data_IF_767044018892
#
_entry.id   IF_767044018892
#
_cell.length_a   1.000
_cell.length_b   1.000
_cell.length_c   1.000
_cell.angle_alpha   90.00
_cell.angle_beta   90.00
_cell.angle_gamma   90.00
#
_symmetry.space_group_name_H-M   'P 1'
#
loop_
_entity.id
_entity.type
_entity.pdbx_description
1 polymer ?
#
# COMPACT_ATOMS: atom_id res chain seq x y z
N UNK A 1 18.43 -6.98 12.94
CA UNK A 1 19.87 -6.25 12.26
C UNK A 1 21.01 -7.02 13.54
N UNK A 2 22.37 -7.39 12.87
CA UNK A 2 23.24 -8.16 14.15
C UNK A 2 24.55 -7.45 13.15
N UNK A 3 25.47 -7.67 14.54
CA UNK A 3 26.75 -7.01 14.58
C UNK A 3 27.57 -8.15 14.14
N UNK A 4 28.42 -8.01 13.37
CA UNK A 4 28.91 -9.48 12.51
C UNK A 4 30.64 -9.14 12.24
N UNK A 5 31.44 -10.08 13.33
CA UNK A 5 32.85 -9.70 13.45
C UNK A 5 33.81 -10.84 12.10
N UNK A 6 34.56 -10.04 11.72
CA UNK A 6 35.55 -10.55 10.42
C UNK A 6 36.51 -11.78 11.10
N UNK A 7 36.96 -11.55 11.96
CA UNK A 7 37.86 -12.54 13.05
C UNK A 7 37.11 -13.25 13.91
N UNK A 8 37.50 -14.67 14.12
CA UNK A 8 36.68 -15.75 14.87
C UNK A 8 37.77 -16.32 15.50
N UNK A 9 37.66 -15.43 16.58
CA UNK A 9 38.46 -16.06 17.44
C UNK A 9 37.29 -17.08 18.48
N UNK A 10 37.94 -18.08 19.22
CA UNK A 10 37.24 -19.02 20.25
C UNK A 10 37.73 -17.54 21.52
N UNK A 11 36.63 -17.49 22.12
CA UNK A 11 36.92 -16.26 23.77
C UNK A 11 38.25 -17.01 24.21
N UNK A 12 39.23 -16.46 24.50
CA UNK A 12 39.87 -16.97 25.21
C UNK A 12 40.04 -16.85 26.82
N UNK A 13 39.18 -17.30 27.26
CA UNK A 13 39.20 -17.94 29.18
C UNK A 13 40.86 -18.41 29.49
N UNK A 14 40.72 -17.63 30.41
CA UNK A 14 42.05 -18.50 31.35
C UNK A 14 41.43 -18.31 33.31
N UNK A 15 41.44 -19.02 33.33
CA UNK A 15 40.75 -19.28 34.79
C UNK A 15 39.07 -18.69 35.10
N UNK A 16 38.68 -18.81 33.67
CA UNK A 16 37.29 -18.35 33.85
C UNK A 16 36.96 -16.84 33.30
N UNK A 17 38.30 -15.64 33.20
CA UNK A 17 38.45 -14.37 33.05
C UNK A 17 37.98 -14.53 31.42
N UNK A 18 37.25 -13.32 30.82
CA UNK A 18 37.62 -12.84 29.42
C UNK A 18 38.40 -12.05 28.81
N UNK A 19 39.40 -12.28 28.23
CA UNK A 19 40.74 -11.80 27.91
C UNK A 19 39.91 -11.26 26.97
N UNK A 20 40.85 -9.70 26.59
CA UNK A 20 41.13 -8.61 25.42
C UNK A 20 41.35 -9.53 24.29
N UNK A 21 40.96 -8.99 23.47
CA UNK A 21 41.75 -9.30 21.94
C UNK A 21 43.13 -8.38 21.83
N UNK A 22 44.27 -9.60 21.26
CA UNK A 22 45.50 -8.95 21.14
C UNK A 22 45.60 -7.84 19.79
N UNK A 23 44.58 -7.43 19.50
CA UNK A 23 44.66 -6.11 18.51
C UNK A 23 44.28 -4.85 19.00
N UNK A 24 45.44 -3.50 19.35
CA UNK A 24 45.04 -2.45 19.29
C UNK A 24 44.01 -1.66 19.21
N UNK A 25 43.18 -2.11 18.19
CA UNK A 25 42.41 -1.10 17.52
C UNK A 25 41.13 -2.45 16.39
N UNK A 26 40.05 -1.60 16.91
CA UNK A 26 38.73 -2.03 16.09
C UNK A 26 37.96 -0.96 15.32
N UNK A 27 37.80 -1.66 14.21
CA UNK A 27 37.46 -0.78 12.73
C UNK A 27 35.77 -1.53 12.94
N UNK A 28 35.09 -0.36 12.97
CA UNK A 28 33.62 -0.57 12.56
C UNK A 28 33.21 0.06 11.04
N UNK A 29 33.35 -0.71 10.38
CA UNK A 29 32.32 -0.98 9.11
C UNK A 29 31.02 -0.89 9.23
N UNK A 30 30.44 0.29 8.95
CA UNK A 30 29.27 0.62 8.81
C UNK A 30 28.82 1.08 7.58
N UNK A 31 27.29 0.90 6.87
CA UNK A 31 26.36 1.32 6.29
C UNK A 31 25.22 2.25 7.14
N UNK A 32 25.25 3.44 6.24
CA UNK A 32 24.60 4.57 6.59
C UNK A 32 22.83 4.02 6.13
N UNK A 33 23.04 3.64 7.03
CA UNK A 33 21.12 3.07 7.45
C UNK A 33 20.55 3.93 8.89
N UNK A 34 19.49 4.92 8.81
CA UNK A 34 19.13 5.04 9.87
C UNK A 34 19.95 6.13 10.08
N UNK A 35 19.66 6.41 11.59
CA UNK A 35 20.34 7.50 12.71
C UNK A 35 21.49 6.75 13.12
N UNK A 36 21.32 5.33 13.60
CA UNK A 36 21.99 4.52 14.55
C UNK A 36 23.59 4.96 14.57
N UNK A 37 24.23 4.82 13.20
CA UNK A 37 25.32 5.64 12.72
C UNK A 37 26.00 6.47 11.96
N UNK A 38 26.27 7.56 12.18
CA UNK A 38 26.47 8.63 11.27
C UNK A 38 27.52 9.81 11.31
N UNK A 39 28.12 10.27 10.54
CA UNK A 39 29.53 11.20 10.49
C UNK A 39 28.77 12.52 10.91
N UNK A 40 29.58 13.00 12.19
CA UNK A 40 29.18 14.41 12.34
C UNK A 40 30.26 14.98 11.29
N UNK A 41 29.39 15.87 10.77
CA UNK A 41 29.51 16.95 9.61
C UNK A 41 30.71 17.94 10.19
N UNK A 42 30.45 18.17 11.98
CA UNK A 42 31.54 19.44 12.37
C UNK A 42 32.62 18.98 13.04
N UNK A 43 32.34 17.71 13.47
CA UNK A 43 33.27 16.75 14.12
C UNK A 43 34.52 15.98 13.45
N UNK A 44 33.84 14.72 12.41
CA UNK A 44 34.09 14.18 11.46
C UNK A 44 34.06 12.93 11.98
N UNK A 45 33.72 12.92 13.29
CA UNK A 45 34.04 11.54 14.21
C UNK A 45 32.30 11.01 13.96
N UNK A 46 32.55 9.37 13.78
CA UNK A 46 31.48 8.83 13.27
C UNK A 46 30.37 9.15 14.83
N UNK A 47 29.08 9.18 15.11
CA UNK A 47 28.54 9.81 16.16
C UNK A 47 27.10 8.58 15.82
N UNK A 48 26.45 8.48 17.51
CA UNK A 48 25.15 7.60 16.91
C UNK A 48 25.00 7.00 17.95
N UNK A 49 23.42 6.53 19.14
CA UNK A 49 23.48 5.91 19.37
C UNK A 49 23.88 4.29 20.16
N UNK A 50 23.97 3.50 18.71
CA UNK A 50 24.70 2.54 18.66
C UNK A 50 26.22 2.80 18.94
N UNK A 51 27.00 3.54 18.09
CA UNK A 51 27.87 3.73 17.91
C UNK A 51 28.63 4.54 19.63
N UNK A 52 28.02 5.27 20.28
CA UNK A 52 28.12 5.39 21.84
C UNK A 52 27.69 4.28 22.75
N UNK A 53 27.00 3.49 22.29
CA UNK A 53 27.07 2.50 23.57
C UNK A 53 28.15 1.28 23.18
N UNK A 54 28.02 0.84 21.92
CA UNK A 54 29.27 0.05 21.52
C UNK A 54 30.44 0.63 21.99
N UNK A 55 30.83 1.89 21.92
CA UNK A 55 32.21 2.67 22.71
C UNK A 55 32.07 2.57 24.26
N UNK A 56 31.05 2.41 24.62
CA UNK A 56 30.80 2.59 26.32
C UNK A 56 30.88 1.13 26.40
N UNK A 57 30.68 0.08 25.79
CA UNK A 57 30.81 -1.67 26.02
C UNK A 57 31.79 -2.26 25.74
N UNK A 58 32.79 -1.11 24.70
CA UNK A 58 34.02 -1.64 24.84
C UNK A 58 35.20 -1.19 25.34
N UNK A 59 34.83 0.09 25.76
CA UNK A 59 35.56 0.21 27.00
C UNK A 59 35.53 -0.45 28.37
N UNK A 60 33.93 -0.52 28.77
CA UNK A 60 34.45 -1.28 30.13
C UNK A 60 35.06 -2.79 29.62
N UNK A 61 34.82 -3.16 28.92
CA UNK A 61 35.27 -4.67 28.48
C UNK A 61 37.10 -4.68 28.22
N UNK A 62 37.17 -3.70 28.01
CA UNK A 62 38.95 -3.54 27.05
C UNK A 62 39.33 -2.04 27.01
N UNK A 63 39.70 -1.30 27.99
CA UNK A 63 40.33 -0.10 28.19
C UNK A 63 41.00 0.49 27.14
N UNK A 64 41.87 -0.73 26.30
CA UNK A 64 43.24 -0.44 25.73
C UNK A 64 42.79 -0.41 24.07
N UNK A 65 41.42 -0.89 24.03
CA UNK A 65 41.07 -1.06 22.60
C UNK A 65 40.61 0.75 22.01
N UNK A 66 41.15 0.96 21.12
CA UNK A 66 41.03 1.97 20.02
C UNK A 66 40.20 1.99 18.94
N UNK A 67 39.13 2.59 19.05
CA UNK A 67 37.97 2.45 17.49
C UNK A 67 37.87 3.22 16.65
N UNK A 68 38.11 2.72 15.31
CA UNK A 68 37.95 3.35 14.36
C UNK A 68 36.50 2.86 13.54
N UNK A 69 35.97 3.92 12.37
CA UNK A 69 34.68 3.70 12.11
C UNK A 69 34.89 3.79 10.65
N UNK A 70 34.87 2.71 9.50
CA UNK A 70 34.77 3.08 7.91
C UNK A 70 33.87 2.70 7.24
N UNK A 71 32.99 3.97 6.44
CA UNK A 71 32.09 3.76 6.08
C UNK A 71 32.30 2.53 4.71
N UNK A 72 30.66 1.60 4.64
CA UNK A 72 31.24 0.37 3.80
C UNK A 72 30.20 1.26 2.33
N UNK A 73 31.53 1.04 1.61
CA UNK A 73 30.47 1.04 -0.14
C UNK A 73 30.49 -0.01 -0.64
N UNK A 74 29.22 -0.40 -0.56
CA UNK A 74 27.94 -1.78 -1.08
C UNK A 74 27.12 -1.30 -1.69
N UNK A 75 26.98 -2.03 -2.92
CA UNK A 75 25.55 -1.91 -3.72
C UNK A 75 25.09 -2.89 -4.27
N UNK A 76 25.05 -3.69 -3.87
CA UNK A 76 24.79 -5.45 -3.75
C UNK A 76 24.93 -6.30 -2.03
N UNK A 77 23.86 -7.14 -2.26
CA UNK A 77 24.51 -8.02 -0.93
C UNK A 77 25.61 -9.04 -0.87
N UNK A 78 25.88 -9.26 -1.95
CA UNK A 78 26.71 -10.05 -2.43
C UNK A 78 28.35 -9.47 -1.86
N UNK A 79 28.41 -7.65 -2.54
CA UNK A 79 29.75 -7.05 -1.68
C UNK A 79 29.83 -7.06 -0.14
N UNK A 80 28.56 -6.91 0.42
CA UNK A 80 29.07 -7.35 2.03
C UNK A 80 29.33 -8.65 2.13
N UNK A 81 28.82 -9.53 1.82
CA UNK A 81 29.56 -11.14 1.80
C UNK A 81 31.02 -11.62 1.79
N UNK A 82 31.23 -10.27 0.33
CA UNK A 82 32.70 -10.86 -0.09
C UNK A 82 33.28 -9.46 0.82
N UNK A 83 33.25 -8.57 1.53
CA UNK A 83 33.43 -7.87 2.19
C UNK A 83 34.20 -8.41 3.89
N UNK A 84 32.98 -9.23 4.23
CA UNK A 84 33.00 -9.53 5.90
C UNK A 84 33.73 -11.47 5.22
N UNK A 85 33.61 -12.19 4.33
CA UNK A 85 34.42 -13.24 4.18
C UNK A 85 36.01 -13.27 3.59
N UNK A 86 36.37 -12.12 2.90
CA UNK A 86 37.46 -11.88 2.49
C UNK A 86 38.52 -11.12 3.63
N UNK A 87 37.87 -10.69 4.70
CA UNK A 87 38.59 -9.80 5.34
C UNK A 87 39.25 -10.40 5.91
N UNK A 88 40.89 -10.66 6.01
CA UNK A 88 41.95 -11.39 6.73
C UNK A 88 42.41 -10.36 7.70
N UNK A 89 42.32 -8.77 8.27
CA UNK A 89 42.62 -7.96 9.13
C UNK A 89 42.89 -8.87 10.39
N UNK A 90 44.81 -8.33 10.31
CA UNK A 90 45.17 -8.55 11.64
C UNK A 90 44.20 -7.84 12.85
N UNK A 91 43.44 -7.14 12.67
CA UNK A 91 42.35 -6.36 13.66
C UNK A 91 41.07 -6.66 13.29
N UNK A 92 40.90 -6.32 14.80
CA UNK A 92 38.98 -7.02 14.36
C UNK A 92 38.15 -5.57 13.87
N UNK A 93 38.08 -6.62 12.33
CA UNK A 93 36.70 -5.92 12.14
C UNK A 93 35.51 -6.01 12.47
N UNK A 94 34.47 -5.26 12.78
CA UNK A 94 33.09 -5.43 13.23
C UNK A 94 32.12 -4.89 12.40
N UNK A 95 31.14 -5.72 11.77
CA UNK A 95 30.26 -5.10 10.21
C UNK A 95 28.45 -5.48 10.82
N UNK A 96 28.40 -3.73 10.35
CA UNK A 96 26.87 -3.68 11.01
C UNK A 96 26.54 -2.55 9.80
N UNK A 97 24.94 -2.70 9.27
CA UNK A 97 23.73 -3.95 10.12
C UNK A 97 24.19 -4.86 9.05
N UNK A 98 24.41 -6.07 9.57
CA UNK A 98 24.22 -7.45 8.84
C UNK A 98 22.39 -7.70 8.85
N UNK A 99 21.99 -8.55 8.07
CA UNK A 99 20.63 -8.79 8.38
C UNK A 99 20.75 -10.17 8.32
N UNK A 100 20.06 -11.10 9.81
CA UNK A 100 19.92 -12.62 9.89
C UNK A 100 18.88 -12.82 10.74
N UNK A 101 18.74 -14.26 10.32
CA UNK A 101 16.94 -15.10 10.98
C UNK A 101 17.84 -15.14 12.62
N UNK A 102 16.74 -14.76 13.54
CA UNK A 102 16.89 -14.84 14.78
C UNK A 102 17.47 -16.31 15.31
N UNK A 103 16.72 -17.35 14.43
CA UNK A 103 17.32 -19.06 14.79
C UNK A 103 18.79 -19.11 14.76
N UNK A 104 19.47 -18.61 13.11
CA UNK A 104 20.68 -18.52 12.98
C UNK A 104 21.91 -18.15 14.44
N UNK A 105 23.24 -18.54 14.41
CA UNK A 105 24.03 -18.70 14.97
C UNK A 105 25.29 -17.83 14.52
N UNK A 106 25.28 -18.04 13.01
CA UNK A 106 26.16 -17.82 11.86
C UNK A 106 25.31 -17.30 10.61
N UNK A 107 26.11 -16.51 10.15
CA UNK A 107 25.72 -15.98 8.62
C UNK A 107 26.77 -15.79 8.05
N UNK A 108 27.07 -15.70 6.32
CA UNK A 108 28.38 -15.65 6.07
C UNK A 108 29.83 -16.48 6.20
N UNK A 109 29.59 -17.58 7.06
CA UNK A 109 30.74 -18.53 7.81
C UNK A 109 30.94 -17.90 8.83
N UNK A 110 30.32 -16.79 9.25
CA UNK A 110 30.96 -15.99 10.89
C UNK A 110 29.89 -15.87 11.42
N UNK A 111 30.12 -16.13 12.68
CA UNK A 111 28.84 -15.86 13.72
C UNK A 111 28.64 -14.20 13.92
N UNK A 112 27.68 -14.21 14.51
CA UNK A 112 27.25 -12.50 14.59
C UNK A 112 26.24 -12.64 16.44
N UNK A 113 26.13 -11.22 16.66
CA UNK A 113 25.43 -11.05 17.55
C UNK A 113 24.04 -10.25 17.29
N UNK A 114 22.35 -10.39 18.01
CA UNK A 114 21.82 -10.06 17.22
C UNK A 114 22.00 -8.96 18.41
N UNK A 115 22.16 -7.92 17.67
CA UNK A 115 21.34 -6.07 18.03
C UNK A 115 19.85 -6.15 18.21
N UNK A 116 19.34 -5.77 17.19
CA UNK A 116 17.77 -5.14 16.85
C UNK A 116 17.09 -6.26 16.53
N UNK A 117 15.88 -6.35 16.74
CA UNK A 117 14.75 -7.45 15.91
C UNK A 117 13.96 -6.25 15.16
N UNK A 118 14.44 -7.12 13.97
CA UNK A 118 13.39 -5.54 12.83
C UNK A 118 12.80 -6.19 12.69
N UNK A 119 11.01 -5.24 12.95
CA UNK A 119 9.73 -5.14 12.53
C UNK A 119 9.24 -5.72 11.16
N UNK A 120 10.26 -6.00 10.11
CA UNK A 120 10.10 -5.83 8.70
C UNK A 120 10.02 -4.56 8.03
N UNK A 121 9.80 -4.76 6.74
CA UNK A 121 9.69 -3.70 5.80
C UNK A 121 8.18 -3.22 5.94
N UNK A 122 8.50 -1.30 5.76
CA UNK A 122 7.08 -1.55 5.94
C UNK A 122 7.00 -0.28 4.34
N UNK A 123 5.84 0.06 3.53
CA UNK A 123 5.87 0.49 2.45
C UNK A 123 5.12 1.51 2.46
N UNK A 124 5.58 2.96 2.29
CA UNK A 124 4.97 4.14 1.41
C UNK A 124 4.33 3.79 0.72
N UNK A 125 3.10 3.91 0.40
CA UNK A 125 2.32 4.00 -0.97
C UNK A 125 2.18 5.06 -1.20
N UNK A 126 2.41 6.30 -1.85
CA UNK A 126 1.50 7.51 -1.73
C UNK A 126 0.01 7.20 -2.80
N UNK A 127 -0.53 7.43 -2.03
CA UNK A 127 -2.23 7.50 -2.18
C UNK A 127 -2.89 8.63 -2.77
N UNK A 128 -2.69 9.12 -3.91
CA UNK A 128 -3.41 9.48 -4.86
C UNK A 128 -4.77 9.83 -3.89
N UNK A 129 -5.07 10.59 -3.59
CA UNK A 129 -6.81 11.00 -3.32
C UNK A 129 -7.74 10.74 -4.47
N UNK A 130 -9.13 10.29 -4.62
CA UNK A 130 -9.71 10.36 -5.54
C UNK A 130 -9.94 12.23 -5.80
N UNK A 131 -9.46 12.36 -6.82
CA UNK A 131 -9.56 14.02 -7.41
C UNK A 131 -11.03 14.19 -7.25
N UNK A 132 -11.62 15.52 -7.04
CA UNK A 132 -12.77 16.01 -6.71
C UNK A 132 -14.48 15.62 -7.87
N UNK A 133 -14.02 14.49 -8.63
CA UNK A 133 -15.08 14.29 -9.71
C UNK A 133 -15.09 12.47 -9.25
N UNK A 134 -14.93 12.22 -8.33
CA UNK A 134 -14.98 10.70 -8.20
C UNK A 134 -16.01 10.20 -8.27
N UNK A 135 -17.57 11.07 -7.44
CA UNK A 135 -18.83 10.79 -8.14
C UNK A 135 -19.29 10.70 -9.73
N UNK A 136 -19.09 12.35 -10.56
CA UNK A 136 -18.84 12.36 -11.59
C UNK A 136 -18.36 11.05 -11.99
N UNK A 137 -17.42 10.28 -12.42
CA UNK A 137 -16.63 9.53 -12.69
C UNK A 137 -17.22 8.08 -12.52
N UNK A 138 -17.96 8.23 -10.87
CA UNK A 138 -18.80 6.75 -11.27
C UNK A 138 -20.21 6.80 -11.64
N UNK A 139 -21.06 8.01 -11.73
CA UNK A 139 -21.96 8.15 -12.68
C UNK A 139 -22.28 8.40 -14.31
N UNK A 140 -20.94 8.48 -14.76
CA UNK A 140 -20.57 8.60 -16.20
C UNK A 140 -20.38 6.56 -16.54
N UNK A 141 -19.35 5.77 -15.56
CA UNK A 141 -19.59 4.90 -16.05
C UNK A 141 -20.43 3.88 -15.04
N UNK A 142 -21.55 4.27 -14.71
CA UNK A 142 -22.74 3.64 -14.38
C UNK A 142 -24.06 3.95 -15.65
N UNK A 143 -23.75 4.77 -16.63
CA UNK A 143 -24.34 5.04 -17.54
C UNK A 143 -25.84 3.60 -18.04
N UNK A 144 -24.97 2.37 -17.84
CA UNK A 144 -26.31 1.40 -18.70
C UNK A 144 -27.30 1.23 -17.92
N UNK A 145 -27.27 1.57 -16.60
CA UNK A 145 -28.54 1.40 -15.17
C UNK A 145 -29.30 2.48 -15.52
N UNK A 146 -29.27 3.62 -15.66
CA UNK A 146 -30.08 5.01 -16.14
C UNK A 146 -30.64 4.83 -17.30
N UNK A 147 -29.95 4.34 -18.60
CA UNK A 147 -30.20 3.76 -19.49
C UNK A 147 -31.49 2.93 -19.52
N UNK A 148 -30.90 1.78 -18.78
CA UNK A 148 -32.27 0.51 -18.83
C UNK A 148 -33.52 1.20 -18.13
N UNK A 149 -33.95 2.01 -17.00
CA UNK A 149 -34.54 2.44 -16.38
C UNK A 149 -35.25 3.02 -17.18
N UNK A 150 -34.97 4.17 -17.85
CA UNK A 150 -35.27 5.18 -18.86
C UNK A 150 -35.85 4.33 -20.20
N UNK A 151 -35.24 3.04 -20.83
CA UNK A 151 -35.87 2.51 -21.46
C UNK A 151 -37.34 1.48 -20.94
N UNK A 152 -37.18 1.07 -19.46
CA UNK A 152 -38.27 0.52 -18.68
C UNK A 152 -39.65 1.28 -18.88
N UNK A 153 -38.90 2.44 -18.43
CA UNK A 153 -39.86 3.66 -18.22
C UNK A 153 -40.76 3.83 -19.77
N UNK A 154 -39.81 4.09 -21.02
CA UNK A 154 -40.90 3.85 -22.43
C UNK A 154 -41.54 2.85 -22.51
N UNK A 155 -41.11 1.72 -22.31
CA UNK A 155 -42.51 0.50 -22.62
C UNK A 155 -43.37 0.65 -22.27
N UNK A 156 -43.29 0.89 -19.93
CA UNK A 156 -44.62 1.22 -19.23
C UNK A 156 -45.58 2.25 -19.98
N UNK A 157 -44.69 2.94 -20.56
CA UNK A 157 -45.55 4.41 -20.92
C UNK A 157 -46.33 3.78 -21.97
N UNK A 158 -45.91 3.57 -23.03
CA UNK A 158 -47.13 2.69 -24.10
C UNK A 158 -47.47 1.95 -23.69
N UNK A 159 -47.30 0.93 -22.90
CA UNK A 159 -47.95 0.00 -22.37
C UNK A 159 -49.62 0.90 -21.64
N UNK A 160 -48.90 1.23 -20.66
CA UNK A 160 -50.60 2.49 -19.83
C UNK A 160 -50.84 3.63 -21.06
N UNK A 161 -50.34 4.06 -22.30
CA UNK A 161 -51.52 4.96 -22.92
C UNK A 161 -51.86 3.60 -23.01
N UNK A 162 -52.02 2.82 -24.00
CA UNK A 162 -52.61 1.52 -24.55
C UNK A 162 -53.42 1.08 -24.13
N UNK A 163 -53.30 1.27 -22.35
CA UNK A 163 -54.65 0.58 -21.47
C UNK A 163 -55.63 1.96 -20.86
N UNK A 164 -54.94 2.76 -20.92
CA UNK A 164 -56.03 4.02 -20.84
C UNK A 164 -56.17 5.22 -21.58
N UNK A 165 -55.77 5.05 -22.75
CA UNK A 165 -56.00 6.17 -23.78
C UNK A 165 -57.34 6.26 -23.88
N UNK A 166 -58.51 4.96 -24.14
CA UNK A 166 -59.65 5.20 -24.44
C UNK A 166 -60.80 5.83 -23.65
N UNK A 167 -60.53 5.25 -22.45
CA UNK A 167 -61.03 5.92 -20.92
C UNK A 167 -60.77 7.10 -20.53
N UNK A 168 -59.90 7.95 -20.33
CA UNK A 168 -58.87 9.02 -20.07
C UNK A 168 -58.32 9.75 -20.85
N UNK A 169 -59.34 10.48 -21.98
CA UNK A 169 -59.23 11.36 -22.94
C UNK A 169 -58.36 12.46 -22.80
N UNK A 170 -59.01 13.01 -21.32
CA UNK A 170 -58.81 14.67 -20.95
C UNK A 170 -56.97 13.93 -20.57
N UNK A 171 -56.59 13.02 -19.61
CA UNK A 171 -55.22 13.32 -19.20
C UNK A 171 -54.00 12.73 -20.45
N UNK A 172 -54.40 11.73 -21.29
CA UNK A 172 -54.25 10.83 -21.76
C UNK A 172 -54.30 10.79 -23.57
N UNK A 173 -53.78 11.82 -24.25
CA UNK A 173 -54.16 11.98 -25.77
C UNK A 173 -53.94 10.37 -26.34
N UNK A 174 -55.20 10.69 -27.70
CA UNK A 174 -55.29 9.69 -28.46
C UNK A 174 -54.53 9.31 -29.74
N UNK A 175 -53.89 10.52 -29.85
CA UNK A 175 -52.50 10.48 -30.46
C UNK A 175 -51.15 9.82 -29.91
N UNK A 176 -50.77 8.78 -30.85
CA UNK A 176 -49.73 7.83 -30.30
C UNK A 176 -48.75 8.90 -29.93
N UNK A 177 -48.32 9.46 -30.37
CA UNK A 177 -46.67 10.08 -30.09
C UNK A 177 -46.68 11.10 -29.05
N UNK A 178 -48.18 11.60 -28.85
CA UNK A 178 -48.22 12.50 -27.98
C UNK A 178 -48.23 12.05 -26.45
N UNK A 179 -49.64 10.71 -26.44
CA UNK A 179 -49.75 10.04 -25.61
C UNK A 179 -48.76 9.50 -24.77
N UNK A 180 -47.96 8.48 -25.66
CA UNK A 180 -46.54 7.70 -25.10
C UNK A 180 -45.78 8.84 -24.58
N UNK A 181 -45.26 9.85 -24.76
CA UNK A 181 -44.55 10.61 -24.80
C UNK A 181 -45.25 11.11 -22.97
N UNK A 182 -46.36 11.32 -22.67
CA UNK A 182 -47.34 11.40 -21.66
C UNK A 182 -47.17 10.37 -21.01
N UNK A 183 -47.20 8.99 -21.47
CA UNK A 183 -47.03 8.06 -20.50
C UNK A 183 -45.24 7.88 -19.88
N UNK A 184 -44.42 7.87 -20.47
CA UNK A 184 -43.38 7.92 -20.19
C UNK A 184 -43.00 8.67 -19.15
N UNK A 185 -43.47 10.48 -18.98
CA UNK A 185 -43.48 11.18 -18.23
C UNK A 185 -44.09 10.64 -17.01
N UNK A 186 -45.56 10.37 -17.11
CA UNK A 186 -46.05 9.39 -15.80
C UNK A 186 -45.23 8.32 -14.86
N UNK A 187 -44.59 6.92 -15.89
CA UNK A 187 -43.59 5.76 -15.80
C UNK A 187 -42.03 6.41 -15.31
N UNK A 188 -41.79 7.33 -15.57
CA UNK A 188 -40.29 8.09 -15.28
C UNK A 188 -40.90 9.13 -13.53
N UNK A 189 -41.87 9.69 -13.94
CA UNK A 189 -42.14 10.43 -12.26
C UNK A 189 -42.51 9.64 -11.07
N UNK A 190 -43.33 7.99 -11.42
CA UNK A 190 -43.18 7.59 -10.43
C UNK A 190 -42.57 6.18 -10.38
N UNK A 191 -41.52 5.84 -11.07
CA UNK A 191 -40.43 5.21 -10.86
C UNK A 191 -39.33 5.86 -10.16
N UNK A 192 -39.09 7.13 -10.05
CA UNK A 192 -38.45 8.20 -9.30
C UNK A 192 -39.26 8.62 -8.41
N UNK A 193 -40.39 7.94 -7.80
CA UNK A 193 -41.35 8.65 -6.65
C UNK A 193 -41.61 9.63 -6.56
N UNK A 194 -41.60 10.60 -7.04
CA UNK A 194 -41.58 12.01 -7.22
C UNK A 194 -43.24 12.30 -7.36
N UNK A 195 -43.95 11.42 -8.01
CA UNK A 195 -45.37 11.24 -7.90
C UNK A 195 -45.94 12.68 -8.14
N UNK A 196 -45.99 13.75 -8.86
CA UNK A 196 -46.11 14.83 -8.78
C UNK A 196 -48.16 14.41 -8.86
N UNK A 197 -48.82 13.70 -9.48
CA UNK A 197 -50.04 13.35 -9.57
C UNK A 197 -50.74 14.05 -10.99
N UNK A 198 -50.20 14.53 -11.54
CA UNK A 198 -50.85 15.58 -12.75
C UNK A 198 -51.51 14.62 -14.03
N UNK A 199 -50.73 13.28 -13.80
CA UNK A 199 -51.63 12.33 -14.90
C UNK A 199 -51.59 11.10 -13.72
N UNK A 200 -52.91 10.60 -14.37
CA UNK A 200 -52.88 8.97 -13.34
C UNK A 200 -54.18 8.33 -13.93
N UNK A 201 -54.01 6.63 -14.11
CA UNK A 201 -54.43 5.82 -14.84
C UNK A 201 -55.89 5.97 -14.21
N UNK A 202 -57.28 6.12 -14.99
CA UNK A 202 -58.88 5.85 -14.43
C UNK A 202 -59.60 4.76 -15.04
N UNK A 203 -58.79 3.54 -15.77
CA UNK A 203 -59.52 2.23 -16.22
C UNK A 203 -59.32 1.91 -15.04
N UNK A 204 -59.93 0.17 -14.78
CA UNK A 204 -59.46 -0.65 -14.45
C UNK A 204 -57.86 -1.35 -14.13
N UNK A 205 -57.48 -1.15 -15.58
CA UNK A 205 -57.18 -2.08 -15.92
C UNK A 205 -55.43 -1.33 -15.93
N UNK A 206 -55.44 -0.16 -16.62
CA UNK A 206 -54.33 1.13 -16.18
C UNK A 206 -53.88 0.76 -14.99
N UNK A 207 -54.75 1.33 -13.80
CA UNK A 207 -54.59 1.11 -12.37
C UNK A 207 -53.90 -0.32 -11.87
N UNK A 208 -54.64 -1.40 -12.29
CA UNK A 208 -54.00 -2.55 -12.28
C UNK A 208 -52.13 -2.43 -12.59
N UNK A 209 -52.44 -2.33 -13.79
CA UNK A 209 -51.07 -2.28 -14.63
C UNK A 209 -49.74 -1.01 -13.55
N UNK A 210 -50.65 -0.02 -13.30
CA UNK A 210 -49.87 1.06 -12.16
C UNK A 210 -49.03 0.69 -10.91
N UNK A 211 -49.71 -0.43 -10.30
CA UNK A 211 -49.55 -1.46 -8.73
C UNK A 211 -48.44 -1.52 -9.55
N UNK A 212 -48.31 -2.65 -10.23
CA UNK A 212 -47.29 -3.81 -11.17
C UNK A 212 -45.78 -2.84 -11.47
N UNK A 213 -46.54 -1.44 -11.59
CA UNK A 213 -44.81 -0.52 -12.24
C UNK A 213 -44.47 0.35 -11.33
N UNK A 214 -45.22 0.72 -10.13
CA UNK A 214 -44.85 1.29 -9.03
C UNK A 214 -43.86 0.12 -8.17
N UNK A 215 -44.36 -1.39 -8.04
CA UNK A 215 -42.91 -2.23 -7.18
C UNK A 215 -41.90 -2.27 -8.33
N UNK A 216 -42.04 -2.72 -9.49
CA UNK A 216 -41.24 -2.62 -10.41
C UNK A 216 -40.16 -1.90 -10.33
N UNK A 217 -40.52 -0.10 -10.76
CA UNK A 217 -39.71 1.07 -10.88
C UNK A 217 -39.28 1.59 -9.06
N UNK A 218 -39.70 0.54 -8.23
CA UNK A 218 -38.82 0.91 -7.09
C UNK A 218 -37.93 -0.21 -6.79
N UNK A 219 -38.24 -1.20 -7.18
CA UNK A 219 -36.88 -2.03 -7.19
C UNK A 219 -35.57 -1.85 -8.19
N UNK A 220 -36.15 -1.29 -9.58
CA UNK A 220 -35.33 -0.31 -10.64
C UNK A 220 -34.36 0.50 -9.76
N UNK A 221 -35.44 1.42 -9.39
CA UNK A 221 -34.93 2.41 -8.33
C UNK A 221 -33.69 2.55 -7.39
N UNK A 222 -33.84 0.89 -6.37
CA UNK A 222 -33.16 1.10 -5.56
C UNK A 222 -31.70 -0.03 -5.95
N UNK A 223 -31.84 -0.42 -7.16
CA UNK A 223 -30.75 -1.52 -7.92
C UNK A 223 -29.40 -0.32 -8.24
N UNK A 224 -30.32 0.97 -8.78
CA UNK A 224 -29.23 1.83 -9.21
C UNK A 224 -28.88 2.50 -8.26
N UNK A 225 -29.16 2.83 -7.39
CA UNK A 225 -28.66 3.40 -5.68
C UNK A 225 -27.84 2.58 -5.27
N UNK A 226 -27.71 1.26 -5.19
CA UNK A 226 -27.20 0.59 -4.28
C UNK A 226 -25.28 0.43 -5.59
N UNK A 227 -25.65 0.42 -6.74
CA UNK A 227 -24.72 0.20 -7.61
C UNK A 227 -23.80 1.52 -7.25
N UNK A 228 -24.48 2.63 -7.61
CA UNK A 228 -23.90 3.99 -7.31
C UNK A 228 -23.23 4.10 -5.77
N UNK A 229 -23.84 3.47 -4.48
CA UNK A 229 -23.18 3.33 -3.09
C UNK A 229 -21.85 2.48 -3.35
N UNK A 230 -21.95 1.08 -4.07
CA UNK A 230 -20.92 0.61 -3.99
C UNK A 230 -19.68 1.02 -4.97
N UNK A 231 -19.77 1.49 -6.47
CA UNK A 231 -18.59 2.10 -7.03
C UNK A 231 -18.29 3.37 -5.91
N UNK A 232 -18.90 3.84 -5.09
CA UNK A 232 -18.11 5.11 -4.74
C UNK A 232 -17.07 4.59 -3.52
N UNK A 233 -17.57 3.46 -2.72
CA UNK A 233 -17.27 2.85 -1.88
C UNK A 233 -15.57 2.06 -2.10
N UNK A 234 -15.58 1.74 -3.27
CA UNK A 234 -14.71 0.55 -4.57
C UNK A 234 -13.54 1.61 -4.44
N UNK A 235 -13.55 3.11 -4.78
CA UNK A 235 -12.85 3.18 -5.19
C UNK A 235 -11.95 3.60 -3.66
N UNK A 236 -11.98 3.40 -2.55
CA UNK A 236 -11.08 3.90 -1.00
C UNK A 236 -10.37 3.12 -1.07
N UNK A 237 -10.58 1.69 -1.55
CA UNK A 237 -9.25 0.53 -1.01
C UNK A 237 -8.58 0.09 -2.16
N UNK A 238 -7.32 0.15 -2.32
CA UNK A 238 -6.35 -0.61 -3.28
C UNK A 238 -6.36 -1.68 -2.48
N UNK A 239 -7.23 -2.99 -2.77
CA UNK A 239 -7.51 -4.30 -1.89
C UNK A 239 -6.24 -5.03 -2.27
N UNK A 240 -4.90 -4.98 -3.29
CA UNK A 240 -3.57 -5.75 -3.09
C UNK A 240 -2.09 -4.71 -3.85
N UNK A 241 -1.34 -4.70 -3.39
CA UNK A 241 -0.12 -3.98 -3.30
C UNK A 241 0.69 -5.18 -4.59
N UNK A 242 0.90 -4.82 -5.44
CA UNK A 242 1.43 -5.74 -6.59
C UNK A 242 2.63 -4.88 -7.35
N UNK A 243 3.52 -5.62 -6.42
CA UNK A 243 5.11 -4.63 -6.75
C UNK A 243 5.89 -5.36 -7.61
N UNK A 244 5.46 -6.14 -8.32
CA UNK A 244 6.17 -6.96 -9.11
C UNK A 244 6.46 -5.97 -10.63
N UNK A 245 7.79 -6.06 -11.01
CA UNK A 245 7.87 -4.44 -12.33
C UNK A 245 7.59 -3.15 -11.44
N UNK A 246 7.27 -2.98 -10.08
CA UNK A 246 6.89 -1.65 -9.92
C UNK A 246 8.44 -1.16 -9.54
N UNK A 247 9.08 0.47 -9.48
CA UNK A 247 9.79 0.80 -9.16
C UNK A 247 9.86 1.37 -7.89
N UNK A 248 10.42 0.53 -7.02
CA UNK A 248 10.58 1.17 -5.81
C UNK A 248 11.58 1.86 -5.18
N UNK A 249 11.40 3.11 -3.99
CA UNK A 249 12.17 3.58 -3.58
C UNK A 249 12.66 3.68 -2.46
N UNK A 250 14.21 3.39 -2.42
CA UNK A 250 14.66 2.42 -1.15
C UNK A 250 15.72 3.67 -0.31
N UNK A 251 16.01 3.37 1.09
CA UNK A 251 17.03 4.77 2.12
C UNK A 251 18.10 3.79 1.54
N UNK A 252 19.42 5.02 1.84
CA UNK A 252 20.76 4.24 1.03
C UNK A 252 21.07 3.66 1.97
N UNK A 253 21.45 2.50 1.22
CA UNK A 253 22.28 1.11 2.04
C UNK A 253 21.10 0.20 2.70
N UNK A 254 19.79 0.45 2.27
CA UNK A 254 18.57 -0.93 2.39
C UNK A 254 19.01 -1.70 1.28
N UNK A 255 18.78 -1.58 -0.43
CA UNK A 255 18.92 -2.05 -1.28
C UNK A 255 19.69 -3.67 -1.14
N UNK A 256 20.61 -3.84 -0.23
CA UNK A 256 20.95 -5.12 -0.38
C UNK A 256 20.34 -6.00 0.62
N UNK A 257 19.66 -5.78 1.61
CA UNK A 257 18.65 -6.38 2.04
C UNK A 257 17.07 -6.33 1.82
N UNK A 258 16.74 -5.44 0.76
CA UNK A 258 15.43 -6.00 0.13
C UNK A 258 15.52 -6.92 -0.73
N UNK A 259 16.88 -7.14 -1.80
CA UNK A 259 16.99 -8.05 -2.68
C UNK A 259 17.31 -9.26 -2.03
N UNK A 260 17.93 -9.79 -1.03
CA UNK A 260 18.40 -10.73 -0.60
C UNK A 260 17.21 -11.61 0.18
N UNK A 261 16.44 -10.72 1.20
CA UNK A 261 15.35 -11.20 2.28
C UNK A 261 14.43 -11.39 1.71
N UNK A 262 13.69 -10.27 1.15
CA UNK A 262 12.22 -9.93 0.56
C UNK A 262 12.22 -10.27 -1.13
N UNK A 263 12.82 -10.38 -2.11
CA UNK A 263 13.37 -10.82 -3.22
C UNK A 263 11.62 -10.40 -3.81
N UNK A 264 11.27 -9.01 -3.85
CA UNK A 264 9.48 -8.87 -4.25
C UNK A 264 9.48 -8.86 -5.63
N UNK A 265 9.96 -8.75 -6.65
CA UNK A 265 10.29 -9.07 -8.27
C UNK A 265 10.08 -7.55 -8.51
N UNK A 266 10.51 -6.51 -7.63
CA UNK A 266 10.48 -5.37 -7.78
C UNK A 266 11.90 -4.56 -8.29
N UNK A 267 11.33 -3.55 -9.29
CA UNK A 267 13.12 -3.08 -9.80
C UNK A 267 13.34 -1.84 -8.12
N UNK A 268 14.49 -2.09 -7.78
CA UNK A 268 14.63 -1.07 -6.66
C UNK A 268 15.98 0.12 -7.11
N UNK A 269 15.16 1.00 -6.78
CA UNK A 269 16.22 2.51 -6.85
C UNK A 269 16.77 3.18 -5.29
N UNK A 270 17.47 3.01 -4.94
CA UNK A 270 18.34 3.70 -4.20
C UNK A 270 18.29 5.30 -4.75
N UNK A 271 18.19 5.69 -3.44
CA UNK A 271 18.18 7.55 -3.01
C UNK A 271 20.03 7.59 -2.82
N UNK A 272 20.47 8.34 -3.75
CA UNK A 272 22.02 8.77 -3.76
C UNK A 272 21.93 10.24 -3.67
N UNK A 273 22.18 10.38 -2.72
CA UNK A 273 22.30 12.06 -1.87
C UNK A 273 23.45 12.59 -1.95
N UNK A 274 23.64 13.08 -3.25
CA UNK A 274 25.26 13.77 -3.48
C UNK A 274 25.58 14.81 -2.08
N UNK A 275 26.58 14.92 -1.39
CA UNK A 275 27.29 15.05 -0.14
C UNK A 275 27.12 16.35 -0.56
#
# INVERSE_FOLDING_TARGET
>A
MVLQASAVGKPARTNGELQCPKSKTVTLHWLPYGRDIYMNKTSGNATGKLAEFLEYALKFCCPTLKFNYSPMKVESSKDIELSIRNDKSVELSLYFPVFANKYQKEKYQRPFIGIFDSPGPIIFVNEKSPKNGAVFTAMTKSWQIPALCVLLAAISGVILWFLDHKNNKKEFPQEFHRGSCVGLWWAFVTMTTVGYGDIAPKSFQGRLFAVLWMIIGTIALTLFNAQLTALITSNEIPTELVLIGRTIIIPRGGKPFMEQELNLGAEYQGIVQKY
#
